data_IF_188725160795
#
_entry.id   IF_188725160795
#
_cell.length_a   1.000
_cell.length_b   1.000
_cell.length_c   1.000
_cell.angle_alpha   90.00
_cell.angle_beta   90.00
_cell.angle_gamma   90.00
#
_symmetry.space_group_name_H-M   'P 1'
#
loop_
_entity.id
_entity.type
_entity.pdbx_description
1 polymer ?
#
# COMPACT_ATOMS: atom_id res chain seq x y z
N UNK A 1 -2.17 7.57 -15.12
CA UNK A 1 -0.41 7.51 -15.97
C UNK A 1 -0.07 5.97 -15.88
N UNK A 2 -0.55 5.18 -14.80
CA UNK A 2 -0.27 3.71 -14.63
C UNK A 2 -0.68 3.55 -16.31
N UNK A 3 -1.82 3.85 -16.79
CA UNK A 3 -2.39 3.21 -17.83
C UNK A 3 -1.56 3.74 -18.95
N UNK A 4 -0.97 4.80 -19.48
CA UNK A 4 0.21 5.38 -20.15
C UNK A 4 1.70 4.24 -19.98
N UNK A 5 1.94 4.31 -18.71
CA UNK A 5 3.02 3.07 -18.75
C UNK A 5 2.42 1.52 -19.12
N UNK A 6 1.69 1.28 -18.50
CA UNK A 6 1.04 0.04 -19.70
C UNK A 6 0.59 -0.11 -20.86
N UNK A 7 0.35 1.40 -21.40
CA UNK A 7 0.17 1.37 -22.79
C UNK A 7 1.74 1.04 -23.13
N UNK A 8 2.34 1.56 -23.09
CA UNK A 8 3.77 1.82 -23.49
C UNK A 8 4.80 0.20 -23.47
N UNK A 9 4.60 -0.23 -22.15
CA UNK A 9 5.02 -1.99 -22.02
C UNK A 9 4.47 -2.27 -23.16
N UNK A 10 3.22 -2.56 -23.34
CA UNK A 10 2.82 -3.77 -24.19
C UNK A 10 3.45 -3.47 -25.54
N UNK A 11 3.70 -2.23 -25.64
CA UNK A 11 4.13 -2.01 -27.17
C UNK A 11 5.68 -2.46 -26.94
N UNK A 12 6.37 -1.57 -26.06
CA UNK A 12 7.32 -2.05 -26.19
C UNK A 12 8.12 -3.30 -26.21
N UNK A 13 7.51 -4.34 -25.23
CA UNK A 13 7.67 -5.31 -24.57
C UNK A 13 7.06 -6.58 -25.67
N UNK A 14 6.17 -6.25 -26.41
CA UNK A 14 5.40 -7.04 -27.56
C UNK A 14 4.77 -8.31 -26.82
N UNK A 15 4.13 -7.37 -25.81
CA UNK A 15 3.14 -8.69 -24.68
C UNK A 15 1.76 -9.25 -25.35
N UNK A 16 2.18 -10.53 -25.87
CA UNK A 16 0.51 -11.05 -26.39
C UNK A 16 -0.16 -11.20 -25.06
N UNK A 17 -1.12 -9.85 -24.33
CA UNK A 17 -2.56 -10.50 -23.91
C UNK A 17 -3.06 -11.40 -24.39
N UNK A 18 -2.45 -12.69 -23.96
CA UNK A 18 -3.42 -14.07 -24.39
C UNK A 18 -4.56 -13.80 -23.08
N UNK A 19 -5.56 -13.42 -23.29
CA UNK A 19 -6.40 -12.94 -22.37
C UNK A 19 -7.43 -14.05 -21.74
N UNK A 20 -6.40 -13.69 -20.68
CA UNK A 20 -6.52 -15.16 -19.64
C UNK A 20 -8.44 -14.49 -18.92
N UNK A 21 -8.85 -15.65 -19.37
CA UNK A 21 -10.52 -15.40 -18.40
C UNK A 21 -10.75 -14.45 -17.24
N UNK A 22 -9.79 -15.26 -15.99
CA UNK A 22 -9.76 -14.47 -15.01
C UNK A 22 -9.58 -13.21 -15.35
N UNK A 23 -8.21 -12.43 -15.60
CA UNK A 23 -7.92 -10.72 -15.83
C UNK A 23 -9.46 -10.42 -16.67
N UNK A 24 -10.11 -10.93 -17.33
CA UNK A 24 -11.61 -10.78 -18.15
C UNK A 24 -12.72 -10.45 -16.87
N UNK A 25 -12.32 -11.67 -16.03
CA UNK A 25 -13.66 -11.34 -14.78
C UNK A 25 -12.91 -10.72 -13.73
N UNK A 26 -12.02 -10.37 -13.31
CA UNK A 26 -11.38 -9.12 -12.67
C UNK A 26 -11.78 -7.58 -13.25
N UNK A 27 -11.55 -7.71 -14.53
CA UNK A 27 -12.43 -6.46 -15.19
C UNK A 27 -13.49 -6.19 -14.99
N UNK A 28 -14.48 -7.31 -15.06
CA UNK A 28 -16.15 -7.35 -14.46
C UNK A 28 -16.43 -6.96 -13.28
N UNK A 29 -15.69 -8.31 -12.49
CA UNK A 29 -16.36 -7.98 -10.88
C UNK A 29 -15.17 -7.95 -10.30
N UNK A 30 -14.19 -6.79 -9.73
CA UNK A 30 -13.53 -6.89 -9.16
C UNK A 30 -13.58 -7.19 -7.78
N UNK A 31 -14.07 -8.60 -6.83
CA UNK A 31 -13.85 -9.22 -5.54
C UNK A 31 -12.56 -10.27 -5.55
N UNK A 32 -12.50 -11.00 -4.08
CA UNK A 32 -11.66 -11.67 -3.61
C UNK A 32 -11.11 -13.07 -4.19
N UNK A 33 -12.71 -13.75 -5.07
CA UNK A 33 -12.75 -15.10 -5.66
C UNK A 33 -12.17 -15.03 -6.67
N UNK A 34 -12.62 -13.44 -7.99
CA UNK A 34 -11.65 -13.61 -9.07
C UNK A 34 -10.36 -13.24 -9.10
N UNK A 35 -9.84 -12.23 -8.00
CA UNK A 35 -8.55 -11.85 -7.71
C UNK A 35 -7.91 -13.63 -6.97
N UNK A 36 -8.36 -14.01 -6.23
CA UNK A 36 -7.23 -15.29 -5.67
C UNK A 36 -7.49 -16.42 -7.44
N UNK A 37 -8.66 -16.27 -8.08
CA UNK A 37 -7.94 -17.14 -9.28
C UNK A 37 -7.30 -17.00 -9.97
N UNK A 38 -7.41 -15.81 -10.86
CA UNK A 38 -6.29 -14.57 -11.46
C UNK A 38 -4.99 -15.13 -11.00
N UNK A 39 -4.60 -14.75 -9.43
CA UNK A 39 -3.29 -15.13 -8.63
C UNK A 39 -2.84 -16.33 -8.76
N UNK A 40 -3.93 -17.49 -9.67
CA UNK A 40 -2.97 -18.73 -9.48
C UNK A 40 -3.20 -19.21 -11.03
N UNK A 41 -3.50 -18.32 -11.62
CA UNK A 41 -2.86 -18.52 -13.49
C UNK A 41 -1.81 -17.80 -13.47
N UNK A 42 -0.55 -18.71 -14.21
CA UNK A 42 0.53 -18.77 -14.20
C UNK A 42 0.82 -17.44 -15.37
N UNK A 43 -0.03 -17.19 -16.30
CA UNK A 43 0.51 -16.63 -17.63
C UNK A 43 -0.18 -14.81 -17.25
N UNK A 44 -0.95 -14.54 -15.58
CA UNK A 44 -1.25 -13.64 -15.09
C UNK A 44 0.08 -13.67 -14.32
N UNK A 45 0.21 -14.21 -13.62
CA UNK A 45 1.95 -13.97 -12.70
C UNK A 45 2.79 -13.69 -13.40
N UNK A 46 3.32 -14.34 -14.55
CA UNK A 46 4.29 -14.00 -15.80
C UNK A 46 3.99 -12.38 -16.12
N UNK A 47 2.80 -12.31 -16.07
CA UNK A 47 2.74 -10.38 -16.97
C UNK A 47 2.60 -9.38 -16.03
N UNK A 48 2.69 -9.94 -14.49
CA UNK A 48 2.83 -8.76 -13.21
C UNK A 48 4.07 -9.05 -12.98
N UNK A 49 4.68 -10.25 -13.03
CA UNK A 49 6.10 -10.39 -13.08
C UNK A 49 7.20 -9.20 -13.79
N UNK A 50 6.72 -9.45 -15.52
CA UNK A 50 7.60 -8.60 -16.76
C UNK A 50 7.23 -7.27 -16.41
N UNK A 51 5.56 -6.63 -15.70
CA UNK A 51 5.27 -5.30 -15.62
C UNK A 51 5.85 -4.55 -14.45
N UNK A 52 6.10 -5.50 -13.33
CA UNK A 52 7.20 -5.07 -12.67
C UNK A 52 8.88 -4.56 -12.75
N UNK A 53 9.28 -5.63 -13.47
CA UNK A 53 10.51 -5.59 -14.06
C UNK A 53 10.47 -4.30 -15.00
N UNK A 54 9.74 -3.73 -16.22
CA UNK A 54 9.44 -2.89 -16.95
C UNK A 54 9.28 -1.13 -15.90
N UNK A 55 8.56 -1.56 -14.91
CA UNK A 55 8.89 -0.45 -13.64
C UNK A 55 9.97 0.02 -13.15
N UNK A 56 11.02 -1.02 -12.87
CA UNK A 56 12.37 -0.82 -12.42
C UNK A 56 12.72 -0.01 -13.24
N UNK A 57 12.81 -0.94 -14.55
CA UNK A 57 13.67 -0.15 -15.82
C UNK A 57 13.32 1.14 -16.33
N UNK A 58 12.03 1.58 -15.72
CA UNK A 58 11.27 3.17 -16.04
C UNK A 58 12.07 3.86 -14.67
N UNK A 59 11.99 3.14 -13.79
CA UNK A 59 12.71 4.11 -12.68
C UNK A 59 14.09 4.53 -12.80
N UNK A 60 14.98 3.03 -13.63
CA UNK A 60 16.22 3.36 -13.60
C UNK A 60 16.66 4.48 -14.66
N UNK A 61 15.44 5.28 -15.43
CA UNK A 61 15.90 5.97 -16.44
C UNK A 61 14.99 5.84 -18.20
N UNK A 62 14.40 4.80 -17.95
CA UNK A 62 14.57 4.14 -19.76
C UNK A 62 13.66 4.68 -20.40
N UNK A 63 12.41 5.67 -19.93
CA UNK A 63 11.85 6.86 -20.89
C UNK A 63 12.61 7.78 -20.48
N UNK A 64 13.95 8.28 -19.82
CA UNK A 64 13.93 9.40 -19.69
C UNK A 64 13.61 9.87 -17.97
N UNK A 65 13.87 11.07 -17.59
CA UNK A 65 13.92 11.43 -16.05
C UNK A 65 12.75 11.76 -15.99
N UNK A 66 11.93 12.56 -16.69
CA UNK A 66 10.46 12.39 -16.41
C UNK A 66 9.98 11.28 -15.98
N UNK A 67 9.79 10.53 -16.82
CA UNK A 67 8.93 9.33 -16.50
C UNK A 67 9.52 8.58 -15.15
N UNK A 68 10.61 8.77 -15.01
CA UNK A 68 11.51 8.36 -13.58
C UNK A 68 11.16 8.94 -12.45
N UNK A 69 10.39 10.02 -12.91
CA UNK A 69 10.30 10.78 -11.64
C UNK A 69 8.62 10.73 -11.66
N UNK A 70 8.01 10.58 -12.46
CA UNK A 70 6.59 10.03 -12.27
C UNK A 70 6.33 8.94 -11.88
N UNK A 71 7.15 7.66 -12.42
CA UNK A 71 6.99 6.62 -11.49
C UNK A 71 7.10 6.39 -9.78
N UNK A 72 8.40 7.29 -9.39
CA UNK A 72 8.21 7.40 -8.29
C UNK A 72 7.04 8.53 -7.31
N UNK A 73 6.16 9.01 -7.68
CA UNK A 73 5.38 9.49 -7.78
C UNK A 73 4.21 8.47 -7.08
N UNK A 74 4.29 7.34 -8.51
CA UNK A 74 2.77 6.26 -8.39
C UNK A 74 3.48 5.63 -7.40
N UNK A 75 4.98 5.00 -6.54
CA UNK A 75 5.14 4.34 -5.73
C UNK A 75 4.62 4.92 -4.32
N UNK A 76 4.56 6.73 -4.42
CA UNK A 76 4.36 6.82 -3.32
C UNK A 76 2.59 6.77 -3.07
N UNK A 77 2.36 7.28 -4.23
CA UNK A 77 0.91 6.92 -3.77
C UNK A 77 0.28 5.78 -3.67
N UNK A 78 0.84 4.68 -3.73
CA UNK A 78 0.40 3.33 -3.78
C UNK A 78 1.04 2.78 -1.88
N UNK A 79 1.90 3.60 -1.54
CA UNK A 79 2.50 3.57 -0.02
C UNK A 79 1.62 3.69 0.41
N UNK A 80 0.77 4.90 0.38
CA UNK A 80 -0.16 5.90 1.05
C UNK A 80 -1.27 4.73 0.73
N UNK A 81 -1.62 4.64 -0.28
CA UNK A 81 -2.92 3.45 -0.58
C UNK A 81 -2.37 2.29 0.37
N UNK A 82 -1.92 1.69 0.32
CA UNK A 82 -1.35 0.14 1.37
C UNK A 82 -1.42 0.83 2.97
N UNK A 83 -0.59 1.78 3.01
CA UNK A 83 -1.49 2.52 4.51
C UNK A 83 -2.69 2.50 4.69
N UNK A 84 -3.37 3.35 4.06
CA UNK A 84 -4.79 3.36 4.09
C UNK A 84 -5.40 2.19 4.47
N UNK A 85 -5.26 1.07 3.45
CA UNK A 85 -5.79 -0.13 3.69
C UNK A 85 -5.52 -1.06 4.84
N UNK A 86 -4.37 -0.93 4.79
CA UNK A 86 -3.51 -1.34 6.24
C UNK A 86 -4.54 -1.07 7.21
N UNK A 87 -4.68 0.00 7.74
CA UNK A 87 -5.56 1.10 8.87
C UNK A 87 -7.15 0.07 8.57
N UNK A 88 -7.93 0.22 7.35
CA UNK A 88 -9.04 0.38 7.36
C UNK A 88 -9.55 -1.35 7.38
N UNK A 89 -8.27 -2.75 7.36
CA UNK A 89 -8.07 -4.15 7.78
C UNK A 89 -7.71 -4.25 8.59
N UNK A 90 -7.12 -3.10 9.29
CA UNK A 90 -6.71 -3.65 10.57
C UNK A 90 -5.32 -4.89 10.72
N UNK A 91 -4.52 -4.81 9.20
CA UNK A 91 -3.51 -5.54 8.84
C UNK A 91 -2.28 -5.19 9.58
N UNK A 92 -1.83 -5.81 10.61
CA UNK A 92 -0.91 -5.19 11.10
C UNK A 92 1.08 -5.18 10.73
N UNK A 93 1.00 -6.35 9.78
CA UNK A 93 2.23 -6.62 9.34
C UNK A 93 1.95 -4.86 7.81
N UNK A 94 0.91 -5.38 7.16
CA UNK A 94 1.55 -3.99 5.86
C UNK A 94 1.40 -2.54 6.96
N UNK A 95 0.38 -2.40 8.02
CA UNK A 95 0.70 -1.70 8.36
C UNK A 95 2.41 -1.06 9.23
N UNK A 96 2.90 -1.39 9.38
CA UNK A 96 4.59 -1.88 10.10
C UNK A 96 5.13 -1.78 8.66
N UNK A 97 5.00 -2.50 7.24
CA UNK A 97 6.09 -2.24 6.52
C UNK A 97 5.87 -0.71 5.47
N UNK A 98 4.22 -0.45 5.88
CA UNK A 98 3.87 0.75 5.16
C UNK A 98 4.86 2.27 6.30
N UNK A 99 4.27 2.24 7.29
CA UNK A 99 5.21 3.04 7.92
C UNK A 99 6.59 3.26 8.27
N UNK A 100 7.31 2.08 8.02
CA UNK A 100 8.92 1.99 7.74
C UNK A 100 9.42 2.67 6.55
N UNK A 101 8.73 2.04 5.34
CA UNK A 101 9.04 2.90 3.72
C UNK A 101 8.86 4.04 3.77
N UNK A 102 7.61 4.81 4.54
CA UNK A 102 7.40 6.42 4.49
C UNK A 102 8.56 7.09 5.34
N UNK A 103 9.07 6.30 6.18
CA UNK A 103 10.30 7.21 6.64
C UNK A 103 11.39 8.23 5.78
N UNK A 104 11.36 7.27 4.77
CA UNK A 104 12.36 7.67 4.10
C UNK A 104 11.56 8.85 2.71
N UNK A 105 10.06 8.67 2.34
CA UNK A 105 9.76 10.03 1.82
C UNK A 105 9.38 11.28 2.80
N UNK A 106 9.11 10.60 4.00
CA UNK A 106 9.72 12.02 5.35
C UNK A 106 10.53 13.15 5.00
N UNK A 107 11.88 11.61 5.08
CA UNK A 107 12.63 12.48 4.96
C UNK A 107 13.54 13.62 3.60
N UNK A 108 13.18 12.75 2.67
CA UNK A 108 13.40 13.25 0.89
C UNK A 108 12.54 14.57 0.98
N UNK A 109 11.09 14.62 1.63
CA UNK A 109 10.41 16.42 1.58
C UNK A 109 10.41 16.89 2.77
N UNK A 110 11.74 16.99 3.52
CA UNK A 110 11.69 18.15 4.63
C UNK A 110 10.96 17.87 6.08
N UNK A 111 10.21 16.42 6.17
CA UNK A 111 9.34 16.17 7.18
C UNK A 111 10.43 15.18 8.58
N UNK A 112 11.70 15.42 8.66
CA UNK A 112 12.52 15.11 9.27
C UNK A 112 12.28 14.41 11.06
N UNK A 113 11.14 15.61 11.24
CA UNK A 113 10.32 14.50 12.83
C UNK A 113 9.77 13.77 12.40
N UNK A 114 9.01 13.45 11.59
CA UNK A 114 8.19 12.44 11.10
C UNK A 114 9.10 10.84 10.97
N UNK A 115 9.79 11.63 10.17
CA UNK A 115 10.75 10.35 9.51
C UNK A 115 11.80 9.61 10.71
N UNK A 116 12.32 10.80 11.97
CA UNK A 116 12.70 10.12 12.81
C UNK A 116 11.69 9.34 13.83
N UNK A 117 10.42 9.36 13.78
CA UNK A 117 9.56 9.14 15.03
C UNK A 117 9.03 7.93 14.30
N UNK A 118 9.06 7.48 12.96
CA UNK A 118 8.88 6.39 12.24
C UNK A 118 9.78 5.27 12.29
N UNK A 119 11.00 6.01 11.97
CA UNK A 119 12.20 4.84 12.20
C UNK A 119 12.67 4.23 13.94
N UNK A 120 11.78 4.88 14.47
CA UNK A 120 11.88 4.09 15.99
C UNK A 120 10.43 3.63 16.22
N UNK A 121 9.10 4.11 15.31
CA UNK A 121 8.44 2.91 15.69
C UNK A 121 8.42 1.95 15.13
N UNK A 122 8.89 1.67 13.63
CA UNK A 122 9.36 0.53 13.12
C UNK A 122 10.34 -0.23 14.50
N UNK A 123 11.22 0.54 14.50
CA UNK A 123 12.52 -0.83 15.79
C UNK A 123 11.11 -1.36 16.33
N UNK A 124 10.31 -0.58 16.95
CA UNK A 124 9.78 -0.86 18.08
C UNK A 124 9.06 -1.93 18.01
N UNK A 125 7.85 -1.99 16.23
CA UNK A 125 7.62 -2.89 15.71
C UNK A 125 8.07 -4.05 15.38
N UNK A 126 9.37 -3.84 14.93
CA UNK A 126 10.11 -5.47 14.58
C UNK A 126 10.58 -5.66 15.93
N UNK A 127 10.66 -5.21 17.07
CA UNK A 127 10.87 -6.00 18.65
C UNK A 127 9.86 -6.24 19.62
N UNK A 128 8.42 -5.94 18.77
CA UNK A 128 7.26 -6.24 19.42
C UNK A 128 7.50 -7.38 20.58
N UNK A 129 7.37 -8.43 19.79
CA UNK A 129 7.25 -9.84 20.99
C UNK A 129 7.99 -9.89 21.93
N UNK A 130 9.44 -9.23 21.60
CA UNK A 130 10.36 -9.60 22.41
C UNK A 130 10.29 -8.04 24.03
N UNK A 131 9.93 -7.23 23.83
CA UNK A 131 9.77 -5.84 24.54
C UNK A 131 8.70 -6.36 25.44
N UNK A 132 7.53 -6.48 24.37
CA UNK A 132 5.79 -6.34 25.07
C UNK A 132 5.36 -7.61 24.26
N UNK A 133 5.62 -8.69 25.21
CA UNK A 133 5.24 -10.05 24.99
C UNK A 133 3.19 -10.22 24.64
N UNK A 134 3.28 -10.85 23.65
CA UNK A 134 1.20 -10.58 23.55
C UNK A 134 0.85 -9.13 22.90
N UNK A 135 1.57 -8.63 23.02
CA UNK A 135 0.97 -6.96 22.31
C UNK A 135 0.50 -7.40 21.17
N UNK A 136 0.87 -8.33 20.04
CA UNK A 136 0.79 -8.34 18.63
C UNK A 136 -0.26 -8.85 18.80
N UNK A 137 -1.31 -9.66 19.18
CA UNK A 137 -2.16 -10.17 19.48
C UNK A 137 -3.07 -9.15 19.93
N UNK A 138 -2.98 -8.38 20.86
CA UNK A 138 -4.02 -7.13 20.53
C UNK A 138 -3.84 -6.67 19.75
N UNK A 139 -3.16 -6.04 19.37
CA UNK A 139 -3.08 -4.86 17.95
C UNK A 139 -3.62 -5.79 16.93
N UNK A 140 -3.14 -7.03 16.26
CA UNK A 140 -3.95 -7.87 15.71
C UNK A 140 -5.90 -7.91 15.67
N UNK A 141 -6.31 -7.91 17.14
CA UNK A 141 -7.60 -8.00 17.54
C UNK A 141 -8.01 -6.54 16.85
N UNK A 142 -7.81 -5.37 16.88
CA UNK A 142 -8.60 -4.21 16.49
C UNK A 142 -7.99 -2.93 16.84
N UNK A 143 -6.54 -2.83 17.29
CA UNK A 143 -6.16 -1.98 18.07
C UNK A 143 -5.60 -0.73 17.23
N UNK A 144 -5.10 -0.88 15.84
CA UNK A 144 -4.80 0.09 15.07
C UNK A 144 -5.85 1.21 14.43
N UNK A 145 -6.76 0.41 14.21
CA UNK A 145 -7.81 1.43 13.83
C UNK A 145 -9.43 0.90 14.93
N UNK A 146 -10.20 1.82 14.82
CA UNK A 146 -11.46 1.66 15.14
C UNK A 146 -12.70 2.32 14.40
N UNK A 147 -13.75 1.81 14.54
CA UNK A 147 -15.37 1.77 13.77
C UNK A 147 -15.93 2.40 14.83
N UNK A 148 -15.99 4.24 13.76
CA UNK A 148 -17.49 4.88 14.43
C UNK A 148 -18.80 4.40 13.81
N UNK A 149 -18.91 3.08 12.31
CA UNK A 149 -20.15 2.52 12.07
C UNK A 149 -20.09 1.34 12.10
N UNK A 150 -20.89 0.27 11.86
CA UNK A 150 -20.67 -0.69 11.46
C UNK A 150 -20.63 -1.61 9.54
N UNK A 151 -20.71 0.10 9.11
CA UNK A 151 -20.28 0.04 7.50
C UNK A 151 -18.74 -0.61 7.07
N UNK A 152 -18.86 -1.67 6.60
CA UNK A 152 -17.51 -2.20 5.83
C UNK A 152 -16.23 -0.64 5.28
N UNK A 153 -15.30 -0.95 5.41
CA UNK A 153 -14.10 0.14 5.51
C UNK A 153 -14.84 1.34 6.17
N UNK A 154 -15.50 1.47 7.29
CA UNK A 154 -15.31 2.65 8.37
C UNK A 154 -13.88 2.66 9.53
N UNK A 155 -13.50 1.77 9.25
CA UNK A 155 -12.63 1.69 10.44
C UNK A 155 -11.41 2.60 10.02
N UNK A 156 -11.03 3.52 10.53
CA UNK A 156 -9.92 4.76 10.83
C UNK A 156 -9.20 4.48 12.15
N UNK A 157 -8.24 5.24 12.03
CA UNK A 157 -7.04 5.25 12.92
C UNK A 157 -7.53 5.65 13.99
N UNK A 158 -6.89 5.06 15.01
CA UNK A 158 -7.62 5.37 16.52
C UNK A 158 -6.92 6.51 16.77
N UNK A 159 -5.91 6.88 16.36
CA UNK A 159 -5.12 8.39 17.02
C UNK A 159 -6.54 9.29 16.81
N UNK A 160 -6.57 9.35 15.06
CA UNK A 160 -7.36 10.47 14.16
C UNK A 160 -8.66 10.64 14.97
N UNK A 161 -9.76 8.94 15.06
CA UNK A 161 -10.41 9.17 15.61
C UNK A 161 -10.29 9.75 16.81
N UNK A 162 -9.89 10.00 18.05
CA UNK A 162 -9.60 10.47 19.45
C UNK A 162 -9.70 11.78 19.04
N UNK A 163 -8.41 12.52 18.24
CA UNK A 163 -8.50 13.90 17.94
C UNK A 163 -10.13 14.42 17.76
N UNK A 164 -10.56 13.96 16.05
CA UNK A 164 -11.73 14.50 15.79
C UNK A 164 -12.36 14.39 16.95
N UNK A 165 -13.16 13.34 17.75
CA UNK A 165 -13.93 13.31 18.94
C UNK A 165 -13.53 13.86 20.19
N UNK A 166 -12.51 14.41 20.80
CA UNK A 166 -12.11 15.05 21.66
C UNK A 166 -12.18 16.15 21.51
N UNK A 167 -11.61 16.41 20.49
CA UNK A 167 -10.92 18.04 19.87
C UNK A 167 -12.81 18.98 19.58
N UNK A 168 -13.69 18.02 19.24
CA UNK A 168 -15.07 18.24 19.00
C UNK A 168 -15.37 18.86 20.29
N UNK A 169 -15.68 18.12 21.42
CA UNK A 169 -16.24 18.19 22.47
C UNK A 169 -15.26 19.35 23.53
N UNK A 170 -14.06 19.20 23.27
CA UNK A 170 -13.09 20.54 23.89
C UNK A 170 -13.67 21.77 23.63
N UNK A 171 -13.60 22.14 22.19
CA UNK A 171 -14.44 23.32 21.73
C UNK A 171 -15.67 23.95 21.66
N UNK A 172 -16.41 22.87 22.37
CA UNK A 172 -18.04 23.16 22.51
C UNK A 172 -18.20 23.92 24.09
#
# INVERSE_FOLDING_TARGET
MERLLMERFIEEESVLITDPAALLNMTQSCNQEHLDEALKDRSTLTLIEKYHAYEEKVLKGHLGKTAALWMSFINYCHLVFMLLHSVKTNNIQLFHKCNGEMANIFFAFDGHNYSRYLTWLEVYLTNLENTHPGAKDLLSKGAIAVARSMIPGALSAVDKTMEETFMRFAKS
#
